data_IF_192079500296
#
_entry.id   IF_192079500296
#
_cell.length_a   1.000
_cell.length_b   1.000
_cell.length_c   1.000
_cell.angle_alpha   90.00
_cell.angle_beta   90.00
_cell.angle_gamma   90.00
#
_symmetry.space_group_name_H-M   'P 1'
#
loop_
_entity.id
_entity.type
_entity.pdbx_description
1 polymer ?
#
# COMPACT_ATOMS: atom_id res chain seq x y z
N UNK A 1 26.43 64.15 -22.34
CA UNK A 1 25.29 63.30 -22.66
C UNK A 1 25.13 61.94 -22.13
N UNK A 2 26.23 61.50 -21.91
CA UNK A 2 26.65 59.89 -21.12
C UNK A 2 25.68 59.52 -19.93
N UNK A 3 25.26 60.43 -19.17
CA UNK A 3 24.57 60.67 -17.98
C UNK A 3 23.10 60.49 -17.57
N UNK A 4 22.73 60.56 -19.05
CA UNK A 4 20.96 60.55 -19.15
C UNK A 4 20.66 58.78 -19.03
N UNK A 5 21.17 58.01 -19.65
CA UNK A 5 21.15 56.69 -20.29
C UNK A 5 20.85 55.98 -19.18
N UNK A 6 21.32 55.98 -17.59
CA UNK A 6 21.50 55.07 -17.08
C UNK A 6 20.08 55.22 -16.15
N UNK A 7 19.39 56.14 -16.12
CA UNK A 7 18.23 56.16 -15.16
C UNK A 7 16.43 55.69 -15.64
N UNK A 8 17.21 54.72 -16.67
CA UNK A 8 15.85 53.86 -17.56
C UNK A 8 15.90 52.58 -17.25
N UNK A 9 17.01 52.03 -17.05
CA UNK A 9 16.64 50.50 -16.94
C UNK A 9 15.96 49.82 -15.25
N UNK A 10 15.46 50.97 -14.54
CA UNK A 10 15.20 50.72 -13.06
C UNK A 10 13.53 50.16 -13.29
N UNK A 11 13.02 50.22 -14.04
CA UNK A 11 11.61 50.39 -14.33
C UNK A 11 10.53 49.02 -14.85
N UNK A 12 11.53 48.15 -14.94
CA UNK A 12 11.56 46.58 -15.14
C UNK A 12 11.71 46.05 -14.20
N UNK A 13 10.93 46.27 -12.90
CA UNK A 13 11.18 45.67 -11.75
C UNK A 13 10.33 44.34 -11.99
N UNK A 14 10.51 42.99 -11.58
CA UNK A 14 9.48 41.86 -11.38
C UNK A 14 8.06 42.24 -11.29
N UNK A 15 7.34 42.67 -11.67
CA UNK A 15 5.83 43.08 -11.33
C UNK A 15 5.42 42.44 -10.28
N UNK A 16 4.99 43.19 -9.01
CA UNK A 16 4.87 41.90 -8.08
C UNK A 16 3.27 41.34 -8.15
N UNK A 17 3.54 39.87 -7.88
CA UNK A 17 2.69 38.91 -8.34
C UNK A 17 1.31 39.36 -6.74
N UNK A 18 1.48 40.49 -6.25
CA UNK A 18 0.60 40.34 -4.80
C UNK A 18 -0.11 41.72 -5.12
N UNK A 19 -0.42 42.10 -5.91
CA UNK A 19 -1.39 43.73 -6.58
C UNK A 19 -2.58 43.04 -7.02
N UNK A 20 -2.75 41.59 -6.89
CA UNK A 20 -4.24 41.45 -7.31
C UNK A 20 -4.84 40.45 -6.04
N UNK A 21 -5.87 41.38 -5.35
CA UNK A 21 -6.59 40.42 -4.24
C UNK A 21 -7.20 39.19 -5.00
N UNK A 22 -6.68 38.21 -3.73
CA UNK A 22 -6.60 37.09 -3.78
C UNK A 22 -7.95 36.14 -3.74
N UNK A 23 -8.42 35.82 -4.75
CA UNK A 23 -10.29 35.52 -4.68
C UNK A 23 -10.03 34.55 -3.56
N UNK A 24 -11.55 35.25 -2.56
CA UNK A 24 -11.89 34.38 -1.65
C UNK A 24 -12.02 32.86 -1.25
N UNK A 25 -11.96 32.15 -2.66
CA UNK A 25 -11.70 30.95 -3.12
C UNK A 25 -10.45 30.40 -2.91
N UNK A 26 -9.30 31.18 -2.37
CA UNK A 26 -8.21 30.75 -2.74
C UNK A 26 -7.96 29.38 -1.88
N UNK A 27 -8.00 29.62 -0.47
CA UNK A 27 -7.90 28.42 0.59
C UNK A 27 -8.22 27.43 0.20
N UNK A 28 -9.66 27.11 -0.46
CA UNK A 28 -10.40 25.90 -1.10
C UNK A 28 -9.72 24.98 -1.71
N UNK A 29 -8.63 25.59 -2.66
CA UNK A 29 -7.84 24.76 -3.75
C UNK A 29 -6.65 23.97 -2.67
N UNK A 30 -6.04 24.55 -2.05
CA UNK A 30 -5.08 23.72 -1.39
C UNK A 30 -5.50 22.72 -0.34
N UNK A 31 -6.74 23.18 0.47
CA UNK A 31 -7.65 22.17 1.38
C UNK A 31 -7.99 20.69 0.82
N UNK A 32 -8.76 21.12 -0.20
CA UNK A 32 -9.46 19.89 -1.19
C UNK A 32 -8.41 18.80 -1.77
N UNK A 33 -7.62 19.72 -2.27
CA UNK A 33 -6.04 18.83 -2.84
C UNK A 33 -5.61 18.27 -1.18
N UNK A 34 -5.20 18.65 -0.11
CA UNK A 34 -4.65 17.94 0.70
C UNK A 34 -5.38 16.72 0.93
N UNK A 35 -6.67 17.15 1.47
CA UNK A 35 -7.53 16.13 1.83
C UNK A 35 -8.08 15.13 0.60
N UNK A 36 -7.94 15.25 -0.65
CA UNK A 36 -7.75 14.39 -1.25
C UNK A 36 -6.96 13.70 -1.51
N UNK A 37 -5.46 14.20 -1.46
CA UNK A 37 -4.31 12.99 -1.26
C UNK A 37 -4.19 12.14 -0.04
N UNK A 38 -4.59 12.91 1.58
CA UNK A 38 -4.87 12.33 2.26
C UNK A 38 -5.94 10.93 2.41
N UNK A 39 -7.30 11.37 1.62
CA UNK A 39 -8.07 10.06 1.37
C UNK A 39 -7.40 8.97 0.51
N UNK A 40 -6.93 9.44 -0.52
CA UNK A 40 -6.15 8.64 -1.87
C UNK A 40 -4.99 7.72 -0.51
N UNK A 41 -3.93 8.30 -0.18
CA UNK A 41 -3.11 7.15 0.73
C UNK A 41 -3.73 6.66 2.06
N UNK A 42 -4.55 7.56 2.66
CA UNK A 42 -5.48 6.81 3.40
C UNK A 42 -5.88 5.48 3.04
N UNK A 43 -6.94 5.32 1.90
CA UNK A 43 -7.95 4.29 1.35
C UNK A 43 -6.34 3.55 0.50
N UNK A 44 -5.36 3.94 -0.05
CA UNK A 44 -4.67 2.85 -0.24
C UNK A 44 -3.67 2.32 0.89
N UNK A 45 -3.38 2.43 1.89
CA UNK A 45 -2.79 1.98 3.20
C UNK A 45 -3.69 1.39 3.42
N UNK A 46 -4.67 1.96 4.03
CA UNK A 46 -5.84 0.83 4.47
C UNK A 46 -6.02 -0.50 3.38
N UNK A 47 -6.26 -0.36 2.52
CA UNK A 47 -6.40 -1.83 1.36
C UNK A 47 -5.42 -2.55 1.45
N UNK A 48 -3.95 -1.98 1.58
CA UNK A 48 -2.71 -2.82 1.55
C UNK A 48 -2.75 -3.23 3.22
N UNK A 49 -2.77 -2.40 4.13
CA UNK A 49 -2.98 -3.21 5.46
C UNK A 49 -3.59 -4.42 5.75
N UNK A 50 -5.08 -4.28 5.56
CA UNK A 50 -6.54 -4.87 4.77
C UNK A 50 -5.91 -6.44 4.89
N UNK A 51 -5.31 -5.95 3.20
CA UNK A 51 -4.74 -7.28 2.61
C UNK A 51 -3.64 -8.30 3.27
N UNK A 52 -2.86 -7.20 3.52
CA UNK A 52 -1.39 -7.91 3.95
C UNK A 52 -1.96 -8.63 5.83
N UNK A 53 -3.18 -7.99 6.24
CA UNK A 53 -3.91 -8.88 7.83
C UNK A 53 -4.26 -9.99 6.72
N UNK A 54 -5.00 -10.12 6.48
CA UNK A 54 -5.40 -11.26 5.96
C UNK A 54 -4.25 -12.14 4.93
N UNK A 55 -3.58 -11.91 4.32
CA UNK A 55 -2.37 -13.05 3.92
C UNK A 55 -1.52 -13.36 5.19
N UNK A 56 -1.27 -12.22 5.95
CA UNK A 56 -0.63 -12.58 7.34
C UNK A 56 -1.42 -13.54 8.16
N UNK A 57 -2.90 -13.61 8.07
CA UNK A 57 -3.19 -14.40 8.62
C UNK A 57 -3.45 -16.01 7.76
N UNK A 58 -3.81 -15.67 6.39
CA UNK A 58 -3.28 -17.18 6.17
C UNK A 58 -1.76 -17.39 5.89
N UNK A 59 -0.68 -16.92 5.80
CA UNK A 59 0.13 -17.38 6.43
C UNK A 59 0.80 -17.60 7.04
N UNK A 60 0.36 -16.82 8.00
CA UNK A 60 0.23 -17.71 9.22
C UNK A 60 -0.36 -19.19 9.48
N UNK A 61 -0.89 -19.35 8.96
CA UNK A 61 -1.80 -20.69 8.85
C UNK A 61 -1.14 -21.40 7.67
N UNK A 62 -0.20 -21.59 7.01
CA UNK A 62 0.59 -21.88 5.97
C UNK A 62 1.68 -22.13 6.71
N UNK A 63 2.19 -21.47 7.72
CA UNK A 63 3.80 -21.40 8.73
C UNK A 63 3.40 -21.95 9.64
N UNK A 64 2.09 -23.10 9.97
CA UNK A 64 1.61 -24.05 10.79
C UNK A 64 2.56 -25.24 10.19
N UNK A 65 3.57 -25.81 11.09
CA UNK A 65 3.74 -26.66 10.61
C UNK A 65 2.96 -28.24 9.99
N UNK A 66 2.35 -28.26 10.91
CA UNK A 66 0.95 -29.35 10.73
C UNK A 66 0.78 -29.03 9.22
N UNK A 67 0.35 -27.50 8.76
CA UNK A 67 -0.25 -27.36 7.12
C UNK A 67 0.69 -28.13 6.28
N UNK A 68 1.91 -27.88 6.24
CA UNK A 68 3.30 -27.87 5.66
C UNK A 68 3.28 -29.25 5.68
N UNK A 69 2.90 -30.21 6.53
CA UNK A 69 2.86 -31.77 6.99
C UNK A 69 1.76 -32.23 5.82
N UNK A 70 0.83 -31.56 6.00
CA UNK A 70 -0.14 -31.98 4.88
C UNK A 70 -0.52 -31.80 3.78
N UNK A 71 0.28 -30.80 3.05
CA UNK A 71 0.05 -30.46 1.96
C UNK A 71 1.60 -31.55 1.38
N UNK A 72 2.62 -31.81 2.01
CA UNK A 72 3.62 -32.71 1.29
C UNK A 72 2.62 -34.31 1.56
N UNK A 73 1.87 -34.56 2.61
CA UNK A 73 1.39 -35.87 2.06
C UNK A 73 0.60 -35.86 1.49
N UNK A 74 -0.28 -34.91 0.74
CA UNK A 74 -1.30 -34.74 -0.21
C UNK A 74 -0.48 -34.48 -1.20
N UNK A 75 0.74 -34.43 -1.66
CA UNK A 75 1.20 -34.27 -2.45
C UNK A 75 1.76 -35.41 -3.06
N UNK A 76 2.20 -36.34 -1.71
CA UNK A 76 2.25 -38.12 -2.36
C UNK A 76 1.47 -39.06 -2.64
N UNK A 77 0.14 -38.26 -1.65
CA UNK A 77 -1.00 -39.39 -2.39
C UNK A 77 -1.38 -39.32 -3.61
N UNK A 78 -1.54 -37.95 -3.98
CA UNK A 78 -1.82 -37.70 -5.79
C UNK A 78 -0.90 -38.21 -6.36
N UNK A 79 0.88 -38.63 -6.22
CA UNK A 79 1.79 -38.95 -6.59
C UNK A 79 1.75 -40.51 -6.95
N UNK A 80 0.50 -41.08 -6.20
CA UNK A 80 0.32 -42.84 -5.40
C UNK A 80 1.56 -43.39 -5.24
N UNK A 81 2.38 -41.77 -4.68
CA UNK A 81 3.61 -42.93 -3.21
C UNK A 81 2.78 -43.66 -2.37
N UNK A 82 2.14 -43.38 -1.95
CA UNK A 82 0.78 -43.30 -0.39
C UNK A 82 -0.11 -44.08 -0.57
N UNK A 83 -0.75 -45.12 -0.19
CA UNK A 83 -1.92 -45.94 0.16
C UNK A 83 -2.90 -44.75 1.20
N UNK A 84 -3.86 -45.28 0.76
CA UNK A 84 -4.95 -44.56 0.98
C UNK A 84 -5.38 -44.97 2.28
N UNK A 85 -4.93 -45.78 2.90
CA UNK A 85 -5.00 -46.85 4.57
C UNK A 85 -3.86 -45.77 5.36
N UNK A 86 -2.84 -45.71 4.95
CA UNK A 86 -2.01 -45.02 5.41
C UNK A 86 -1.74 -43.34 5.37
N UNK A 87 -2.29 -42.72 4.32
CA UNK A 87 -3.07 -41.11 4.28
C UNK A 87 -3.38 -41.26 5.59
N UNK A 88 -4.80 -42.00 5.53
CA UNK A 88 -5.83 -41.80 7.01
C UNK A 88 -4.66 -42.15 8.66
N UNK A 89 -4.04 -43.17 8.50
CA UNK A 89 -3.61 -43.73 9.68
C UNK A 89 -2.55 -42.22 10.48
N UNK A 90 -1.84 -41.53 9.65
CA UNK A 90 -0.92 -40.44 9.73
C UNK A 90 -1.82 -39.26 10.10
N UNK A 91 -2.79 -39.16 8.94
CA UNK A 91 -3.67 -38.14 8.82
C UNK A 91 -4.24 -37.77 10.25
N UNK A 92 -4.65 -39.12 11.04
CA UNK A 92 -5.55 -39.45 12.15
C UNK A 92 -4.59 -38.99 13.26
N UNK A 93 -3.47 -39.88 13.33
CA UNK A 93 -2.08 -39.38 13.81
C UNK A 93 -2.29 -37.57 14.30
N UNK A 94 -1.74 -36.73 13.27
CA UNK A 94 -1.69 -35.36 13.41
C UNK A 94 -3.18 -34.04 13.61
N UNK A 95 -4.38 -35.21 13.60
CA UNK A 95 -5.52 -34.64 14.32
C UNK A 95 -5.55 -34.81 15.76
N UNK A 96 -5.58 -35.79 16.44
CA UNK A 96 -5.28 -36.87 17.69
C UNK A 96 -4.12 -36.46 18.54
N UNK A 97 -2.98 -35.45 18.38
CA UNK A 97 -2.12 -34.88 18.96
C UNK A 97 -2.25 -33.60 19.21
N UNK A 98 -3.43 -32.40 19.28
CA UNK A 98 -3.72 -31.40 19.91
C UNK A 98 -4.39 -31.90 21.22
#
# INVERSE_FOLDING_TARGET
>A
MLTMLATQVTEMGPGGWHDGDAPAFWPVFPITFGLFWLAVLGTAFYFIRRRMNTTATAAAAAADPMAKARSVLAERFARGEIDEDEYLMRMSALRNGD
#
